data_IF_974430453141
#
_entry.id   IF_974430453141
#
_cell.length_a   1.000
_cell.length_b   1.000
_cell.length_c   1.000
_cell.angle_alpha   90.00
_cell.angle_beta   90.00
_cell.angle_gamma   90.00
#
_symmetry.space_group_name_H-M   'P 1'
#
loop_
_entity.id
_entity.type
_entity.pdbx_description
1 polymer ?
#
# COMPACT_ATOMS: atom_id res chain seq x y z
N UNK A 1 6.01 27.54 11.97
CA UNK A 1 7.88 27.08 11.84
C UNK A 1 7.91 26.03 10.71
N UNK A 2 7.84 26.79 9.64
CA UNK A 2 8.02 26.27 8.56
C UNK A 2 9.64 25.11 8.31
N UNK A 3 9.14 23.28 8.75
CA UNK A 3 10.42 23.01 8.22
C UNK A 3 11.17 22.17 7.20
N UNK A 4 10.49 23.22 5.80
CA UNK A 4 11.06 22.93 4.40
C UNK A 4 12.11 23.63 3.48
N UNK A 5 12.87 23.77 3.76
CA UNK A 5 13.35 24.86 3.28
C UNK A 5 14.57 24.51 3.30
N UNK A 6 15.15 23.42 2.34
CA UNK A 6 16.79 23.44 1.25
C UNK A 6 16.49 23.64 0.20
N UNK A 7 16.42 24.89 -0.12
CA UNK A 7 16.11 25.73 -1.18
C UNK A 7 17.26 25.08 -2.19
N UNK A 8 16.85 24.61 -3.60
CA UNK A 8 17.88 24.36 -4.72
C UNK A 8 18.93 25.49 -5.00
N UNK A 9 18.63 26.28 -4.98
CA UNK A 9 19.85 27.15 -4.91
C UNK A 9 20.54 27.93 -4.04
N UNK A 10 21.22 26.85 -3.34
CA UNK A 10 22.41 26.79 -1.97
C UNK A 10 23.67 26.87 -2.67
N UNK A 11 24.60 28.10 -2.30
CA UNK A 11 25.26 28.47 -3.14
C UNK A 11 26.31 26.98 -2.28
N UNK A 12 26.10 26.19 -1.32
CA UNK A 12 27.13 25.24 -1.47
C UNK A 12 26.31 23.79 -1.13
N UNK A 13 26.03 22.86 -1.85
CA UNK A 13 25.39 21.74 -1.87
C UNK A 13 26.06 20.93 -0.37
N UNK A 14 27.19 20.82 0.11
CA UNK A 14 27.56 20.45 1.62
C UNK A 14 26.85 21.03 2.41
N UNK A 15 26.06 21.66 2.69
CA UNK A 15 25.26 22.62 3.62
C UNK A 15 23.67 21.96 3.89
N UNK A 16 23.53 21.23 2.82
CA UNK A 16 22.69 20.10 2.83
C UNK A 16 22.74 18.79 3.41
N UNK A 17 23.78 18.44 3.08
CA UNK A 17 24.29 17.23 4.06
C UNK A 17 23.87 16.81 5.20
N UNK A 18 23.69 18.15 6.44
CA UNK A 18 23.97 18.10 7.45
C UNK A 18 22.02 19.09 8.11
N UNK A 19 21.52 19.19 7.10
CA UNK A 19 20.18 19.74 7.38
C UNK A 19 19.30 18.56 7.66
N UNK A 20 18.75 18.33 9.51
CA UNK A 20 18.01 17.94 9.80
C UNK A 20 16.41 18.28 9.61
N UNK A 21 16.67 19.47 8.85
CA UNK A 21 15.03 19.81 8.43
C UNK A 21 14.30 18.72 7.43
N UNK A 22 14.44 17.19 7.38
CA UNK A 22 13.55 16.23 7.02
C UNK A 22 12.17 15.97 8.05
N UNK A 23 11.07 14.79 7.71
CA UNK A 23 10.55 14.80 8.51
C UNK A 23 10.46 12.98 8.23
N UNK A 24 10.15 12.07 9.05
CA UNK A 24 9.72 10.70 8.89
C UNK A 24 8.51 10.30 9.05
N UNK A 25 8.40 10.15 7.63
CA UNK A 25 7.21 9.38 7.44
C UNK A 25 6.68 8.04 8.03
N UNK A 26 7.39 7.31 7.83
CA UNK A 26 7.34 6.21 8.68
C UNK A 26 7.52 5.71 10.19
N UNK A 27 7.96 6.93 10.54
CA UNK A 27 8.13 6.87 12.30
C UNK A 27 7.22 6.33 12.96
N UNK A 28 7.73 5.08 14.08
CA UNK A 28 6.67 4.74 14.60
C UNK A 28 7.24 4.54 16.12
N UNK A 29 6.13 4.24 17.36
CA UNK A 29 6.99 4.54 18.43
C UNK A 29 6.39 3.05 18.82
N UNK A 30 7.61 2.13 19.16
CA UNK A 30 7.23 0.81 19.91
C UNK A 30 7.26 0.86 21.46
N UNK A 31 5.68 0.46 21.49
CA UNK A 31 4.88 0.16 22.79
C UNK A 31 4.70 -0.93 23.28
N UNK A 32 5.44 -1.72 22.56
CA UNK A 32 5.84 -2.65 23.65
C UNK A 32 6.67 -4.06 22.47
N UNK A 33 7.25 -4.75 23.07
CA UNK A 33 8.17 -5.85 22.83
C UNK A 33 7.33 -7.09 22.43
N UNK A 34 7.54 -8.01 21.66
CA UNK A 34 6.73 -8.91 21.81
C UNK A 34 7.33 -10.12 23.19
N UNK A 35 6.55 -10.84 24.07
CA UNK A 35 7.54 -11.14 24.83
C UNK A 35 7.93 -13.02 24.37
N UNK A 36 7.08 -13.53 23.62
CA UNK A 36 7.34 -14.76 22.81
C UNK A 36 8.29 -14.69 21.77
N UNK A 37 7.80 -13.94 20.43
CA UNK A 37 8.58 -14.38 19.41
C UNK A 37 9.91 -13.51 18.92
N UNK A 38 11.28 -14.09 19.27
CA UNK A 38 11.97 -13.41 18.47
C UNK A 38 12.67 -13.36 17.27
N UNK A 39 13.49 -12.53 16.82
CA UNK A 39 14.04 -12.27 15.52
C UNK A 39 15.67 -13.17 16.16
N UNK A 40 16.03 -13.61 15.03
CA UNK A 40 17.41 -14.39 15.06
C UNK A 40 18.19 -13.61 13.84
N UNK A 41 19.40 -13.33 14.06
CA UNK A 41 20.20 -13.64 12.55
C UNK A 41 20.94 -14.41 12.58
N UNK A 42 21.58 -15.13 11.67
CA UNK A 42 22.24 -16.72 11.39
C UNK A 42 23.51 -16.31 11.83
N UNK A 43 23.87 -15.22 12.40
CA UNK A 43 25.04 -15.38 13.45
C UNK A 43 24.87 -15.54 14.88
N UNK A 44 23.75 -15.60 15.03
CA UNK A 44 23.26 -16.35 16.50
C UNK A 44 23.08 -14.80 17.65
N UNK A 45 22.98 -14.04 16.97
CA UNK A 45 22.25 -12.68 18.06
C UNK A 45 20.51 -12.91 17.55
N UNK A 46 20.18 -12.88 18.76
CA UNK A 46 18.75 -12.44 19.03
C UNK A 46 17.79 -11.65 19.55
N UNK A 47 16.63 -11.00 19.22
CA UNK A 47 16.66 -10.17 19.76
C UNK A 47 14.52 -10.28 19.84
N UNK A 48 13.79 -9.61 20.70
CA UNK A 48 12.61 -9.56 20.83
C UNK A 48 11.92 -9.09 19.60
N UNK A 49 10.86 -9.42 18.93
CA UNK A 49 10.40 -8.52 17.64
C UNK A 49 9.62 -7.55 18.32
N UNK A 50 9.13 -6.65 17.47
CA UNK A 50 8.84 -5.45 17.92
C UNK A 50 6.85 -5.92 18.21
N UNK A 51 6.44 -6.64 19.22
CA UNK A 51 4.83 -6.92 19.32
C UNK A 51 3.91 -5.64 19.06
N UNK A 52 4.14 -4.23 19.15
CA UNK A 52 3.34 -3.72 19.47
C UNK A 52 3.71 -1.91 19.08
N UNK A 53 3.60 -1.50 18.01
CA UNK A 53 3.52 0.17 17.67
C UNK A 53 2.50 0.71 17.68
N UNK A 54 2.64 2.36 17.28
CA UNK A 54 1.77 3.16 17.07
C UNK A 54 2.42 4.73 16.53
N UNK A 55 1.35 5.07 15.51
CA UNK A 55 2.72 6.43 14.52
C UNK A 55 1.52 7.68 15.21
N UNK A 56 2.13 8.08 16.45
CA UNK A 56 1.69 9.76 16.80
C UNK A 56 2.21 10.87 15.77
N UNK A 57 1.43 11.60 15.89
CA UNK A 57 1.86 13.28 15.17
C UNK A 57 3.33 13.50 15.47
N UNK A 58 3.70 13.30 16.99
CA UNK A 58 5.75 13.57 17.23
C UNK A 58 6.49 12.96 16.59
N UNK A 59 5.49 11.77 16.42
CA UNK A 59 6.74 11.05 15.58
C UNK A 59 6.96 11.41 14.53
N UNK A 60 6.23 12.23 13.45
CA UNK A 60 7.04 12.87 11.91
C UNK A 60 8.38 13.68 12.70
N UNK A 61 9.16 13.90 13.86
CA UNK A 61 9.78 14.88 13.87
C UNK A 61 10.72 13.87 14.71
N UNK A 62 10.98 12.35 14.22
CA UNK A 62 11.76 11.33 15.02
C UNK A 62 12.41 11.24 14.29
N UNK A 63 13.84 11.13 14.62
CA UNK A 63 15.24 10.75 13.74
C UNK A 63 14.98 9.05 13.38
N UNK A 64 15.81 8.42 12.30
CA UNK A 64 15.46 7.08 11.79
C UNK A 64 15.51 6.35 12.70
N UNK A 65 16.76 6.51 14.08
CA UNK A 65 16.70 5.47 14.97
C UNK A 65 15.50 5.38 16.54
N UNK A 66 15.02 5.75 16.50
CA UNK A 66 13.83 6.21 16.79
C UNK A 66 12.92 4.69 17.66
N UNK A 67 12.82 4.15 16.13
CA UNK A 67 12.82 2.88 16.24
C UNK A 67 13.75 2.13 14.94
N UNK A 68 14.90 1.76 15.89
CA UNK A 68 15.88 0.78 15.22
C UNK A 68 15.90 -0.16 14.52
N UNK A 69 14.29 -0.66 14.57
CA UNK A 69 13.88 -1.87 14.29
C UNK A 69 13.02 -1.61 12.92
N UNK A 70 12.58 -0.50 12.23
CA UNK A 70 11.79 -0.29 10.91
C UNK A 70 12.70 -0.31 9.96
N UNK A 71 11.58 -0.61 8.84
CA UNK A 71 12.51 -1.09 7.59
C UNK A 71 11.14 -0.52 6.76
N UNK A 72 11.45 0.56 5.53
CA UNK A 72 10.92 1.16 5.04
C UNK A 72 11.48 1.38 3.35
N UNK A 73 10.54 0.88 2.41
CA UNK A 73 11.06 1.31 0.91
C UNK A 73 9.99 1.36 -0.10
N UNK A 74 10.22 1.38 -1.28
CA UNK A 74 9.32 0.87 -2.38
C UNK A 74 8.45 2.43 -2.59
N UNK A 75 8.71 3.80 -2.27
CA UNK A 75 7.94 4.62 -2.24
C UNK A 75 7.35 4.99 -3.56
N UNK A 76 6.72 5.99 -3.76
CA UNK A 76 5.93 6.21 -4.38
C UNK A 76 4.66 7.47 -4.25
N UNK A 77 4.03 8.40 -5.30
CA UNK A 77 3.54 9.70 -4.89
C UNK A 77 3.20 10.14 -5.85
N UNK A 78 2.41 11.50 -5.58
CA UNK A 78 1.71 12.43 -6.77
C UNK A 78 1.63 13.58 -5.67
N UNK A 79 1.22 14.52 -6.69
CA UNK A 79 1.39 15.98 -6.13
C UNK A 79 0.37 16.58 -7.19
N UNK A 80 -1.02 16.96 -6.38
CA UNK A 80 -2.08 18.04 -7.09
C UNK A 80 -2.34 18.84 -6.60
N UNK A 81 -1.60 20.20 -6.75
CA UNK A 81 -2.62 21.75 -6.07
C UNK A 81 -1.40 21.34 -4.59
N UNK A 82 -2.13 21.91 -3.41
CA UNK A 82 -2.09 21.36 -2.00
C UNK A 82 -1.87 20.12 -1.33
N UNK A 83 -2.57 19.11 -2.52
CA UNK A 83 -2.96 17.92 -2.45
C UNK A 83 -1.84 16.99 -2.59
N UNK A 84 -1.02 16.10 -1.95
CA UNK A 84 -0.30 15.22 -2.24
C UNK A 84 -0.74 13.33 -1.72
N UNK A 85 -0.53 12.87 -1.91
CA UNK A 85 -0.48 10.95 -1.57
C UNK A 85 0.82 10.63 -1.63
N UNK A 86 1.32 9.95 -1.03
CA UNK A 86 2.79 9.27 -0.57
C UNK A 86 2.33 7.74 -0.06
N UNK A 87 2.46 6.70 -0.93
CA UNK A 87 2.64 5.63 -0.76
C UNK A 87 4.10 4.39 -0.62
N UNK A 88 4.08 3.93 0.92
CA UNK A 88 5.77 3.56 0.54
C UNK A 88 5.19 1.82 1.85
N UNK A 89 5.87 0.52 1.34
CA UNK A 89 6.06 -0.31 1.97
C UNK A 89 6.78 0.10 3.39
N UNK A 90 6.37 -0.67 4.24
CA UNK A 90 6.86 -0.36 5.45
C UNK A 90 6.10 -1.83 6.90
N UNK A 91 7.36 -1.69 7.74
CA UNK A 91 6.89 -3.05 8.50
C UNK A 91 8.07 -2.12 9.48
N UNK A 92 7.07 -2.33 11.24
CA UNK A 92 8.45 -2.02 12.14
C UNK A 92 9.68 -2.99 12.44
N UNK A 93 9.50 -3.64 12.05
CA UNK A 93 10.28 -5.07 13.09
C UNK A 93 11.25 -6.38 11.52
N UNK A 94 12.59 -4.95 11.24
CA UNK A 94 13.43 -5.02 10.48
C UNK A 94 13.44 -5.85 9.19
N UNK A 95 11.94 -5.80 8.97
CA UNK A 95 11.25 -6.53 7.28
C UNK A 95 11.58 -8.12 7.66
N UNK A 96 12.36 -8.60 6.66
CA UNK A 96 12.58 -10.36 6.32
C UNK A 96 13.61 -10.44 6.95
N UNK A 97 14.76 -10.12 7.70
CA UNK A 97 15.23 -10.03 8.15
C UNK A 97 14.91 -10.42 9.88
N UNK A 98 13.75 -10.10 10.55
CA UNK A 98 13.19 -9.98 11.61
C UNK A 98 11.68 -11.34 11.67
N UNK A 99 11.97 -11.55 9.93
CA UNK A 99 10.85 -12.61 9.83
C UNK A 99 9.36 -12.38 9.78
N UNK A 100 9.56 -10.83 9.16
CA UNK A 100 8.59 -10.14 9.38
C UNK A 100 7.63 -9.47 7.83
N UNK A 101 6.94 -9.33 8.01
CA UNK A 101 6.37 -9.18 6.37
C UNK A 101 6.36 -7.37 6.34
N UNK A 102 6.67 -6.86 5.38
CA UNK A 102 5.74 -6.06 4.55
C UNK A 102 4.64 -5.25 4.43
N UNK A 103 3.97 -4.11 4.52
CA UNK A 103 2.43 -4.14 4.89
C UNK A 103 2.76 -2.33 3.32
N UNK A 104 1.59 -2.47 2.52
CA UNK A 104 1.45 -0.88 2.24
C UNK A 104 1.19 0.27 2.69
N UNK A 105 1.58 1.05 3.26
CA UNK A 105 1.19 2.26 3.41
C UNK A 105 0.90 3.55 2.68
N UNK A 106 -0.47 4.05 2.78
CA UNK A 106 -0.48 5.67 2.00
C UNK A 106 -0.40 6.45 3.38
N UNK A 107 -0.03 7.80 3.07
CA UNK A 107 0.28 8.78 3.88
C UNK A 107 -0.75 10.23 2.99
N UNK A 108 -1.54 10.83 3.50
CA UNK A 108 -1.84 11.73 2.37
C UNK A 108 -1.26 13.29 3.41
N UNK A 109 -1.54 14.64 2.56
CA UNK A 109 -1.75 15.69 3.08
C UNK A 109 -2.62 16.56 2.17
N UNK A 110 -3.38 17.91 2.70
CA UNK A 110 -4.50 18.75 2.23
C UNK A 110 -3.76 20.12 2.17
N UNK A 111 -2.31 20.61 2.78
CA UNK A 111 -1.76 21.45 2.66
C UNK A 111 -0.64 22.05 2.37
N UNK A 112 -0.20 21.18 1.47
CA UNK A 112 1.68 21.00 0.62
C UNK A 112 2.39 20.15 2.02
N UNK A 113 1.74 19.33 2.25
CA UNK A 113 2.71 18.64 3.53
C UNK A 113 3.22 19.57 5.17
N UNK A 114 2.13 20.73 5.52
CA UNK A 114 2.28 21.10 6.63
C UNK A 114 1.93 20.76 7.48
N UNK A 115 0.69 19.47 7.64
CA UNK A 115 0.41 18.65 8.75
C UNK A 115 0.13 16.92 7.37
N UNK A 116 0.03 16.27 7.75
CA UNK A 116 -0.72 14.82 7.53
C UNK A 116 -2.26 14.48 8.33
N UNK A 117 -2.97 14.66 7.60
CA UNK A 117 -4.33 14.75 8.09
C UNK A 117 -5.27 14.19 7.42
N UNK A 118 -6.54 13.52 8.03
CA UNK A 118 -7.67 12.97 7.70
C UNK A 118 -8.11 14.37 6.49
N UNK A 119 -8.79 14.38 5.77
CA UNK A 119 -9.53 15.46 4.90
C UNK A 119 -10.30 16.14 5.58
N UNK A 120 -10.41 17.60 5.68
CA UNK A 120 -11.17 18.66 6.26
C UNK A 120 -12.28 18.97 6.13
N UNK A 121 -12.65 18.44 4.32
CA UNK A 121 -13.75 18.71 4.23
C UNK A 121 -14.76 16.93 3.36
N UNK A 122 -13.26 16.26 3.78
CA UNK A 122 -14.03 14.91 3.75
C UNK A 122 -15.17 14.49 4.36
N UNK A 123 -15.42 12.59 4.26
CA UNK A 123 -16.70 12.43 5.23
C UNK A 123 -16.61 12.92 6.89
N UNK A 124 -17.17 12.65 7.14
CA UNK A 124 -17.26 13.15 8.97
C UNK A 124 -16.30 12.02 10.07
N UNK A 125 -16.20 10.95 9.22
CA UNK A 125 -15.11 9.67 9.96
C UNK A 125 -14.22 9.33 8.98
N UNK A 126 -12.85 9.39 8.96
CA UNK A 126 -12.05 8.63 8.35
C UNK A 126 -11.84 7.25 9.23
N UNK A 127 -12.10 5.55 8.22
CA UNK A 127 -12.05 4.57 9.48
C UNK A 127 -10.26 3.62 8.93
N UNK A 128 -10.04 3.21 9.88
CA UNK A 128 -8.84 2.21 9.52
C UNK A 128 -8.79 1.35 10.09
N UNK A 129 -8.99 0.31 9.15
CA UNK A 129 -9.19 -1.41 9.61
C UNK A 129 -7.90 -2.03 9.58
N UNK A 130 -7.29 -2.83 10.75
CA UNK A 130 -6.19 -2.79 11.13
C UNK A 130 -6.37 -4.58 11.38
N UNK A 131 -5.37 -5.58 11.52
CA UNK A 131 -5.63 -6.54 11.72
C UNK A 131 -3.90 -6.83 13.00
N UNK A 132 -4.42 -7.09 14.19
CA UNK A 132 -3.31 -6.93 15.61
C UNK A 132 -3.20 -8.12 15.87
N UNK A 133 -2.34 -8.67 16.28
CA UNK A 133 -1.74 -9.81 17.23
C UNK A 133 -1.72 -9.76 18.03
N UNK A 134 -2.75 -9.95 19.33
CA UNK A 134 -2.92 -10.43 20.78
C UNK A 134 -1.17 -10.81 21.12
N UNK A 135 -0.37 -10.25 21.79
CA UNK A 135 0.69 -10.74 22.57
C UNK A 135 0.21 -11.70 23.58
N UNK A 136 -0.71 -11.84 24.26
CA UNK A 136 -0.54 -13.17 25.10
C UNK A 136 -1.13 -14.08 24.64
N UNK A 137 -1.96 -14.14 23.94
CA UNK A 137 -2.88 -15.34 23.48
C UNK A 137 -2.44 -15.52 22.24
N UNK A 138 -1.24 -15.09 21.59
CA UNK A 138 -0.72 -14.99 19.57
C UNK A 138 -2.28 -14.83 18.54
N UNK A 139 -3.55 -14.58 19.11
CA UNK A 139 -4.78 -14.39 18.18
C UNK A 139 -4.37 -13.50 17.53
N UNK A 140 -5.10 -13.35 15.86
CA UNK A 140 -5.21 -12.37 15.44
C UNK A 140 -6.76 -11.42 15.49
N UNK A 141 -6.42 -10.37 15.94
CA UNK A 141 -7.84 -9.39 15.98
C UNK A 141 -8.09 -8.42 15.02
N UNK A 142 -9.23 -8.31 14.36
CA UNK A 142 -9.20 -7.27 13.65
C UNK A 142 -9.85 -5.61 14.02
N UNK A 143 -9.38 -4.73 14.36
CA UNK A 143 -9.68 -3.54 15.12
C UNK A 143 -9.86 -2.52 14.08
N UNK A 144 -10.49 -1.57 14.45
CA UNK A 144 -11.09 -0.59 13.67
C UNK A 144 -10.82 0.76 14.23
N UNK A 145 -10.04 1.72 13.97
CA UNK A 145 -9.74 3.09 14.42
C UNK A 145 -10.20 4.26 13.51
N UNK A 146 -10.75 5.18 14.28
CA UNK A 146 -12.04 5.78 13.44
C UNK A 146 -10.95 7.34 13.87
N UNK A 147 -11.38 8.18 12.71
CA UNK A 147 -10.26 9.54 12.81
C UNK A 147 -11.32 10.41 12.50
N UNK A 148 -11.78 12.10 12.77
CA UNK A 148 -12.61 12.78 12.83
C UNK A 148 -11.70 13.88 11.08
N UNK A 149 -12.40 14.90 10.78
CA UNK A 149 -12.35 15.38 9.65
C UNK A 149 -11.09 16.39 10.43
N UNK A 150 -10.34 16.46 9.60
CA UNK A 150 -8.56 17.59 10.06
C UNK A 150 -8.14 16.51 11.14
N UNK A 151 -8.45 15.31 11.45
CA UNK A 151 -7.61 15.21 12.43
C UNK A 151 -6.19 13.92 12.30
N UNK A 152 -4.88 14.21 12.84
CA UNK A 152 -4.00 13.44 12.59
C UNK A 152 -4.14 11.79 11.94
N UNK A 153 -3.28 11.75 10.67
CA UNK A 153 -3.72 10.45 10.52
C UNK A 153 -2.58 9.92 10.45
N UNK A 154 -2.61 8.71 10.81
CA UNK A 154 -1.22 7.70 11.08
C UNK A 154 -1.22 7.20 9.31
N UNK A 155 0.10 7.18 9.07
CA UNK A 155 0.03 5.87 7.90
C UNK A 155 -1.18 5.09 7.66
N UNK A 156 -1.95 5.21 6.68
CA UNK A 156 -2.79 4.05 6.35
C UNK A 156 -2.73 2.72 6.12
N UNK A 157 -2.27 1.67 6.79
CA UNK A 157 -2.03 0.21 6.14
C UNK A 157 -3.52 0.12 5.36
N UNK A 158 -2.80 0.07 4.07
CA UNK A 158 -4.36 -0.68 2.90
C UNK A 158 -3.75 -1.99 2.62
N UNK A 159 -2.61 -2.89 2.77
CA UNK A 159 -2.96 -4.00 2.06
C UNK A 159 -3.13 -4.77 3.16
N UNK A 160 -3.19 -4.82 4.40
CA UNK A 160 -3.85 -5.05 5.82
C UNK A 160 -3.51 -6.58 5.73
N UNK A 161 -2.41 -7.24 5.63
CA UNK A 161 -1.64 -8.52 5.60
C UNK A 161 -2.00 -8.83 6.90
N UNK A 162 -2.75 -10.34 7.08
CA UNK A 162 -2.53 -10.91 8.46
C UNK A 162 -1.57 -12.03 8.61
N UNK A 163 -0.50 -12.14 9.87
CA UNK A 163 0.53 -12.81 9.94
C UNK A 163 1.75 -12.43 9.09
N UNK A 164 2.64 -13.58 9.19
CA UNK A 164 3.76 -13.34 7.89
C UNK A 164 4.17 -14.28 7.07
N UNK A 165 2.64 -14.99 6.74
CA UNK A 165 2.77 -15.78 5.31
C UNK A 165 3.04 -15.07 4.05
N UNK A 166 2.62 -14.35 3.93
CA UNK A 166 2.34 -12.76 3.05
C UNK A 166 3.44 -11.58 2.99
N UNK A 167 4.18 -11.22 2.26
CA UNK A 167 4.58 -9.75 2.42
C UNK A 167 4.25 -8.68 0.78
N UNK A 168 3.54 -7.64 1.10
CA UNK A 168 3.73 -6.84 0.13
C UNK A 168 4.90 -6.71 -0.77
N UNK A 169 4.69 -6.56 -2.30
CA UNK A 169 5.92 -6.45 -3.27
C UNK A 169 5.39 -5.13 -4.16
N UNK A 170 6.06 -4.44 -4.88
CA UNK A 170 6.07 -3.66 -5.55
C UNK A 170 4.66 -2.80 -5.67
N UNK A 171 4.47 -2.02 -4.71
CA UNK A 171 3.32 -1.38 -4.68
C UNK A 171 3.48 -0.43 -5.61
N UNK A 172 2.27 0.22 -5.98
CA UNK A 172 1.56 1.67 -7.24
C UNK A 172 0.73 1.95 -6.63
N UNK A 173 1.18 3.98 -6.93
CA UNK A 173 0.45 4.56 -6.35
C UNK A 173 -0.56 5.67 -7.41
N UNK A 174 -0.90 5.39 -8.07
CA UNK A 174 -0.87 6.45 -9.71
C UNK A 174 -2.05 7.14 -9.60
N UNK A 175 -2.09 8.44 -9.81
CA UNK A 175 -3.66 9.11 -10.32
C UNK A 175 -3.79 8.99 -11.46
N UNK A 176 -5.20 9.60 -12.70
CA UNK A 176 -5.05 9.73 -13.24
C UNK A 176 -4.16 11.07 -13.88
N UNK A 177 -4.07 10.96 -15.15
CA UNK A 177 -3.25 12.38 -16.01
C UNK A 177 -3.73 13.69 -15.03
N UNK A 178 -3.64 14.60 -14.74
CA UNK A 178 -4.01 15.96 -15.54
C UNK A 178 -4.43 16.14 -16.65
N UNK A 179 -5.30 17.43 -16.20
CA UNK A 179 -5.89 17.48 -17.53
C UNK A 179 -5.46 17.43 -19.54
N UNK A 180 -5.67 16.93 -20.24
CA UNK A 180 -5.25 16.63 -21.38
C UNK A 180 -5.89 15.31 -22.16
N UNK A 181 -6.31 15.57 -23.21
CA UNK A 181 -6.91 14.35 -24.11
C UNK A 181 -6.22 13.82 -24.81
N UNK A 182 -6.45 11.97 -24.57
CA UNK A 182 -5.76 11.38 -25.20
C UNK A 182 -6.12 11.14 -26.45
N UNK A 183 -7.18 11.73 -26.74
CA UNK A 183 -7.56 11.64 -28.61
C UNK A 183 -9.07 12.98 -28.93
N UNK A 184 -8.82 14.16 -29.01
CA UNK A 184 -9.91 15.13 -29.44
C UNK A 184 -10.84 14.72 -30.52
N UNK A 185 -10.94 13.56 -30.54
CA UNK A 185 -12.60 12.74 -31.31
C UNK A 185 -13.25 12.27 -30.34
N UNK A 186 -12.97 12.00 -28.84
CA UNK A 186 -13.66 11.81 -28.04
C UNK A 186 -13.61 12.72 -26.29
N UNK A 187 -14.68 13.71 -26.75
CA UNK A 187 -14.91 14.70 -25.51
C UNK A 187 -15.67 14.13 -24.60
N UNK A 188 -16.00 12.41 -24.04
CA UNK A 188 -16.03 12.56 -23.18
C UNK A 188 -14.48 12.30 -22.33
N UNK A 189 -13.34 11.77 -23.12
CA UNK A 189 -11.34 11.89 -22.62
C UNK A 189 -11.34 13.32 -22.57
N UNK A 190 -12.15 14.78 -22.75
CA UNK A 190 -11.61 16.01 -21.97
C UNK A 190 -12.15 16.39 -20.58
N UNK A 191 -11.11 16.42 -19.91
CA UNK A 191 -11.20 16.68 -18.72
C UNK A 191 -10.76 18.13 -18.08
N UNK A 192 -11.10 18.90 -18.26
CA UNK A 192 -10.73 20.32 -17.96
C UNK A 192 -11.04 20.39 -16.37
N UNK A 193 -10.19 20.51 -15.47
CA UNK A 193 -10.30 20.47 -14.20
C UNK A 193 -11.49 21.32 -13.45
N UNK A 194 -12.54 21.06 -13.54
CA UNK A 194 -13.25 21.88 -12.42
C UNK A 194 -13.00 21.51 -11.26
N UNK A 195 -13.26 23.03 -10.49
CA UNK A 195 -12.46 22.87 -8.94
C UNK A 195 -13.30 22.22 -7.99
N UNK A 196 -14.64 22.07 -8.42
CA UNK A 196 -15.61 20.60 -8.07
C UNK A 196 -15.95 19.58 -8.52
N UNK A 197 -14.77 18.65 -9.35
CA UNK A 197 -14.62 17.54 -9.78
C UNK A 197 -13.85 16.76 -8.84
N UNK A 198 -14.63 15.55 -8.09
CA UNK A 198 -13.98 15.12 -7.26
C UNK A 198 -13.23 13.88 -8.14
N UNK A 199 -12.40 14.17 -9.59
CA UNK A 199 -11.25 13.36 -10.06
C UNK A 199 -10.25 13.78 -9.79
N UNK A 200 -10.25 15.20 -9.41
CA UNK A 200 -8.97 16.14 -8.98
C UNK A 200 -7.97 14.74 -7.06
N UNK A 201 -9.07 14.84 -6.65
CA UNK A 201 -8.93 13.29 -5.43
C UNK A 201 -9.37 11.58 -5.84
N UNK A 202 -9.48 11.67 -6.47
CA UNK A 202 -9.10 10.27 -7.67
C UNK A 202 -7.96 9.68 -7.77
N UNK A 203 -7.25 8.25 -7.20
CA UNK A 203 -6.44 8.31 -7.58
C UNK A 203 -6.22 6.50 -7.26
N UNK A 204 -5.72 5.60 -7.90
CA UNK A 204 -5.57 4.03 -7.69
C UNK A 204 -4.11 3.92 -6.94
N UNK A 205 -4.52 2.50 -6.52
CA UNK A 205 -3.28 1.47 -5.82
C UNK A 205 -3.15 0.42 -6.06
N UNK A 206 -2.33 -0.32 -7.03
CA UNK A 206 -1.82 -1.75 -6.86
C UNK A 206 -0.60 -1.79 -6.17
N UNK A 207 -0.84 -3.38 -5.56
CA UNK A 207 0.28 -4.44 -5.40
C UNK A 207 0.34 -5.79 -5.08
N UNK A 208 1.38 -6.06 -5.28
CA UNK A 208 1.37 -7.66 -5.26
C UNK A 208 1.76 -8.08 -3.78
N UNK A 209 1.41 -9.52 -3.96
CA UNK A 209 1.85 -10.31 -2.12
C UNK A 209 2.49 -11.31 -2.70
N UNK A 210 3.52 -11.98 -1.85
CA UNK A 210 4.75 -12.97 -2.18
C UNK A 210 4.44 -13.65 -0.97
N UNK A 211 4.77 -14.62 -1.12
CA UNK A 211 4.46 -16.10 0.06
C UNK A 211 6.05 -16.06 0.33
N UNK A 212 6.09 -16.47 1.77
CA UNK A 212 7.11 -15.98 2.53
C UNK A 212 7.99 -17.58 2.72
N UNK A 213 9.06 -17.92 1.88
CA UNK A 213 9.51 -19.56 1.84
C UNK A 213 10.54 -19.26 3.23
N UNK A 214 11.59 -18.36 3.18
CA UNK A 214 11.99 -18.65 4.29
C UNK A 214 12.70 -17.09 4.58
N UNK A 215 13.16 -16.86 5.91
CA UNK A 215 13.53 -15.42 6.73
C UNK A 215 14.88 -14.83 5.41
N UNK A 216 15.15 -14.07 5.38
CA UNK A 216 16.12 -13.29 4.23
C UNK A 216 17.68 -14.16 5.00
N UNK A 217 18.25 -14.43 3.82
CA UNK A 217 19.90 -15.03 4.07
C UNK A 217 20.04 -16.65 4.32
N UNK A 218 19.05 -17.28 4.16
CA UNK A 218 18.93 -19.06 4.06
C UNK A 218 18.57 -19.86 3.29
N UNK A 219 19.41 -20.52 1.76
CA UNK A 219 20.81 -20.06 1.74
C UNK A 219 21.19 -19.05 0.64
N UNK A 220 21.88 -18.28 0.82
CA UNK A 220 22.18 -17.50 -0.51
C UNK A 220 21.98 -17.72 -2.03
N UNK A 221 21.22 -17.11 -2.77
CA UNK A 221 20.31 -17.12 -3.79
C UNK A 221 19.56 -18.54 -3.71
N UNK A 222 19.14 -18.75 -2.96
CA UNK A 222 17.57 -19.08 -3.36
C UNK A 222 16.21 -18.70 -2.84
N UNK A 223 15.40 -18.70 -3.70
CA UNK A 223 14.54 -17.97 -3.88
C UNK A 223 13.52 -17.87 -2.02
N UNK A 224 13.58 -16.44 -1.74
CA UNK A 224 13.04 -15.99 -0.37
C UNK A 224 11.60 -16.03 -0.36
N UNK A 225 11.06 -15.72 -1.82
CA UNK A 225 9.54 -15.80 -2.18
C UNK A 225 9.34 -15.62 -3.54
N UNK A 226 7.76 -16.66 -3.12
CA UNK A 226 7.05 -16.91 -4.33
C UNK A 226 6.34 -15.48 -4.71
N UNK A 227 6.05 -15.25 -6.29
CA UNK A 227 5.27 -13.95 -5.92
C UNK A 227 3.80 -15.12 -6.32
N UNK A 228 2.73 -14.34 -5.88
CA UNK A 228 1.29 -14.32 -5.73
C UNK A 228 0.89 -13.61 -6.37
N UNK A 229 -0.62 -13.59 -5.95
CA UNK A 229 -1.94 -12.49 -6.60
C UNK A 229 -1.45 -11.37 -6.51
N UNK A 230 -2.14 -10.51 -7.17
CA UNK A 230 -1.89 -8.56 -7.46
C UNK A 230 -3.40 -7.91 -7.08
N UNK A 231 -3.60 -7.30 -6.36
CA UNK A 231 -4.76 -6.29 -5.84
C UNK A 231 -4.54 -4.96 -5.98
N UNK A 232 -5.79 -4.75 -6.35
CA UNK A 232 -6.01 -3.17 -6.88
C UNK A 232 -7.02 -2.28 -6.01
N UNK A 233 -7.31 -1.09 -5.98
CA UNK A 233 -8.47 -0.07 -5.57
C UNK A 233 -8.16 0.83 -5.76
N UNK A 234 -9.23 1.62 -6.15
CA UNK A 234 -9.62 3.32 -6.45
C UNK A 234 -10.62 3.96 -5.19
N UNK A 235 -9.74 4.91 -4.89
CA UNK A 235 -10.41 6.35 -3.94
C UNK A 235 -10.86 7.27 -5.49
N UNK A 236 -12.22 7.86 -4.91
CA UNK A 236 -13.08 8.89 -5.47
C UNK A 236 -12.66 10.28 -4.09
N UNK A 237 -12.51 10.12 -3.19
CA UNK A 237 -12.60 11.00 -1.99
C UNK A 237 -11.68 11.01 -1.30
N UNK A 238 -10.37 11.04 -1.98
CA UNK A 238 -8.82 11.14 -1.62
C UNK A 238 -8.36 10.59 -0.52
N UNK A 239 -8.61 8.93 -0.61
CA UNK A 239 -8.47 8.04 0.43
C UNK A 239 -8.99 8.07 1.55
N UNK A 240 -9.82 8.66 1.78
CA UNK A 240 -10.87 8.30 2.59
C UNK A 240 -11.89 6.99 2.66
N UNK A 241 -11.96 6.81 1.77
CA UNK A 241 -12.70 5.24 1.34
C UNK A 241 -11.93 4.77 0.07
N UNK A 242 -11.85 3.43 -0.13
CA UNK A 242 -11.48 2.51 -0.91
C UNK A 242 -12.79 1.79 -2.03
N UNK A 243 -12.65 1.65 -2.75
CA UNK A 243 -13.13 0.38 -3.40
C UNK A 243 -13.19 -0.75 -3.25
N UNK A 244 -13.75 -1.22 -2.37
CA UNK A 244 -14.26 -2.57 -1.79
C UNK A 244 -15.54 -3.58 -2.73
N UNK A 245 -15.22 -4.60 -3.42
CA UNK A 245 -15.79 -6.13 -3.50
C UNK A 245 -16.28 -7.24 -2.89
N UNK A 246 -17.82 -7.15 -2.59
CA UNK A 246 -18.36 -8.31 -1.99
C UNK A 246 -17.60 -9.68 -2.27
N UNK A 247 -17.21 -10.44 -1.31
CA UNK A 247 -16.80 -11.62 -2.13
C UNK A 247 -17.50 -12.84 -0.99
N UNK A 248 -18.04 -13.75 -1.38
CA UNK A 248 -18.56 -15.02 -0.60
C UNK A 248 -17.07 -16.05 -0.05
N UNK A 249 -16.81 -15.96 0.98
CA UNK A 249 -15.61 -16.86 1.15
C UNK A 249 -16.82 -18.47 1.32
N UNK A 250 -15.69 -19.29 0.72
CA UNK A 250 -16.35 -20.81 -0.01
C UNK A 250 -17.27 -21.35 1.06
N UNK A 251 -18.03 -21.77 1.29
CA UNK A 251 -19.27 -22.20 2.09
C UNK A 251 -18.52 -23.80 2.51
N UNK A 252 -17.61 -24.22 1.90
CA UNK A 252 -16.84 -25.81 2.33
C UNK A 252 -15.48 -25.67 2.40
N UNK A 253 -15.25 -24.41 3.04
CA UNK A 253 -13.99 -24.13 3.40
C UNK A 253 -13.81 -23.89 4.90
N UNK A 254 -12.86 -24.43 5.73
CA UNK A 254 -12.74 -24.60 7.20
C UNK A 254 -12.51 -23.18 7.69
N UNK A 255 -12.79 -22.49 7.01
CA UNK A 255 -12.81 -20.99 7.98
C UNK A 255 -14.39 -20.82 8.36
N UNK A 256 -13.88 -20.02 9.66
CA UNK A 256 -14.96 -19.54 10.71
C UNK A 256 -15.88 -18.97 10.04
N UNK A 257 -15.68 -18.31 8.83
CA UNK A 257 -16.44 -17.22 7.91
C UNK A 257 -17.17 -18.20 6.72
N UNK A 258 -17.43 -19.66 6.83
CA UNK A 258 -17.46 -20.03 5.69
C UNK A 258 -18.85 -19.57 5.27
N UNK A 259 -19.16 -19.35 3.89
CA UNK A 259 -20.54 -19.19 3.26
C UNK A 259 -20.51 -16.94 3.51
N UNK A 260 -20.38 -16.54 4.12
CA UNK A 260 -20.33 -15.32 4.63
C UNK A 260 -19.82 -14.35 3.44
N UNK A 261 -20.10 -13.46 3.39
CA UNK A 261 -19.68 -11.95 2.77
C UNK A 261 -19.32 -11.04 2.81
N UNK A 262 -17.76 -11.06 2.60
CA UNK A 262 -16.57 -10.29 3.23
C UNK A 262 -16.45 -9.38 1.71
N UNK A 263 -16.02 -7.94 2.66
CA UNK A 263 -15.23 -6.94 1.58
C UNK A 263 -14.04 -6.89 1.42
N UNK A 264 -13.28 -7.05 0.39
CA UNK A 264 -12.05 -7.45 -0.18
C UNK A 264 -11.58 -6.51 -1.06
N UNK A 265 -10.41 -6.13 -1.43
CA UNK A 265 -9.83 -5.35 -2.51
C UNK A 265 -9.48 -6.47 -4.08
N UNK A 266 -10.64 -5.91 -4.92
CA UNK A 266 -10.71 -6.57 -6.20
C UNK A 266 -9.11 -7.19 -6.44
N UNK A 267 -8.81 -8.32 -7.11
CA UNK A 267 -7.77 -9.14 -7.61
C UNK A 267 -7.65 -8.44 -9.07
N UNK A 268 -6.61 -7.57 -9.20
CA UNK A 268 -5.86 -7.08 -10.73
C UNK A 268 -5.66 -8.71 -11.45
N UNK A 269 -5.00 -9.11 -10.79
CA UNK A 269 -4.06 -10.77 -11.59
C UNK A 269 -4.85 -11.61 -9.81
N UNK A 270 -4.79 -12.69 -10.61
CA UNK A 270 -5.15 -14.28 -9.34
C UNK A 270 -5.18 -15.55 -10.24
N UNK A 271 -4.67 -16.46 -9.86
CA UNK A 271 -4.55 -17.80 -10.49
C UNK A 271 -3.13 -18.48 -10.23
N UNK A 272 -3.01 -19.64 -10.66
CA UNK A 272 -2.09 -20.30 -10.40
C UNK A 272 -0.31 -19.81 -10.80
N UNK A 273 -0.55 -18.91 -11.68
CA UNK A 273 0.56 -18.66 -11.90
C UNK A 273 1.44 -17.41 -10.97
N UNK A 274 2.70 -17.45 -11.66
CA UNK A 274 3.12 -16.24 -10.87
C UNK A 274 3.27 -15.28 -10.86
N UNK A 275 2.96 -13.86 -10.47
CA UNK A 275 2.48 -12.69 -10.68
C UNK A 275 3.10 -11.66 -10.25
N UNK A 276 4.16 -10.92 -10.72
CA UNK A 276 5.21 -10.11 -10.62
C UNK A 276 4.99 -8.45 -11.11
N UNK A 277 5.41 -7.30 -11.31
CA UNK A 277 6.07 -6.18 -11.06
C UNK A 277 4.74 -5.65 -12.21
N UNK A 278 3.68 -4.94 -11.99
CA UNK A 278 2.77 -4.51 -12.44
C UNK A 278 2.92 -2.63 -12.80
N UNK A 279 2.54 -2.18 -14.07
CA UNK A 279 2.30 -1.01 -13.96
C UNK A 279 0.81 -0.54 -14.24
N UNK A 280 0.36 0.84 -14.06
CA UNK A 280 -1.16 1.42 -13.62
C UNK A 280 -1.23 2.32 -14.40
N UNK A 281 -1.97 2.82 -15.42
CA UNK A 281 -2.63 4.10 -16.13
C UNK A 281 -3.92 3.86 -16.10
N UNK A 282 -4.70 5.22 -16.17
CA UNK A 282 -6.12 5.55 -15.68
C UNK A 282 -6.81 6.36 -17.18
N UNK A 283 -7.65 6.42 -17.43
CA UNK A 283 -8.57 7.50 -18.28
C UNK A 283 -8.00 8.52 -17.24
N UNK A 284 -8.20 9.61 -17.80
CA UNK A 284 -7.83 11.87 -17.76
C UNK A 284 -9.53 11.19 -16.46
N UNK A 285 -10.26 10.90 -17.01
CA UNK A 285 -11.64 11.45 -15.84
C UNK A 285 -11.66 9.82 -14.53
N UNK A 286 -10.50 9.11 -14.46
CA UNK A 286 -10.83 8.58 -13.40
C UNK A 286 -11.29 7.63 -13.45
N UNK A 287 -12.08 7.13 -14.47
CA UNK A 287 -13.12 5.98 -14.77
C UNK A 287 -13.05 4.59 -15.38
N UNK A 288 -11.92 4.27 -15.52
CA UNK A 288 -11.43 2.89 -16.64
C UNK A 288 -9.82 3.26 -16.12
N UNK A 289 -9.38 2.27 -15.21
CA UNK A 289 -8.00 1.51 -15.48
C UNK A 289 -7.54 0.89 -16.55
N UNK A 290 -6.09 0.88 -16.75
CA UNK A 290 -5.56 0.00 -17.22
C UNK A 290 -4.50 -0.55 -16.57
N UNK A 291 -4.19 -2.01 -16.60
CA UNK A 291 -3.11 -2.45 -16.40
C UNK A 291 -2.27 -3.25 -16.88
N UNK A 292 -0.68 -3.08 -17.24
CA UNK A 292 -0.01 -4.46 -17.00
C UNK A 292 0.79 -4.95 -16.22
N UNK A 293 0.90 -6.38 -16.19
CA UNK A 293 1.88 -7.17 -14.64
C UNK A 293 2.40 -7.72 -15.38
N UNK A 294 3.63 -8.26 -15.40
CA UNK A 294 4.39 -9.71 -15.30
C UNK A 294 3.69 -10.80 -14.98
N UNK A 295 3.65 -11.81 -15.84
CA UNK A 295 3.55 -13.32 -14.96
C UNK A 295 4.39 -14.19 -15.78
N UNK A 296 4.61 -15.51 -15.01
CA UNK A 296 5.19 -16.29 -15.57
C UNK A 296 4.80 -17.85 -14.79
N UNK A 297 5.41 -19.18 -15.37
CA UNK A 297 5.05 -20.26 -14.51
C UNK A 297 6.52 -20.86 -14.37
N UNK A 298 7.00 -21.29 -13.33
CA UNK A 298 8.35 -22.38 -13.38
C UNK A 298 8.07 -24.00 -13.95
N UNK A 299 6.70 -24.36 -14.34
CA UNK A 299 6.37 -25.60 -15.04
C UNK A 299 6.27 -26.42 -14.32
N UNK A 300 6.30 -26.07 -13.12
CA UNK A 300 5.80 -27.45 -11.89
C UNK A 300 4.56 -27.57 -11.25
N UNK A 301 3.84 -26.29 -11.60
CA UNK A 301 2.18 -26.04 -11.26
C UNK A 301 1.59 -27.04 -11.21
N UNK A 302 0.82 -27.05 -10.37
CA UNK A 302 -0.39 -28.35 -10.66
C UNK A 302 -1.14 -27.36 -11.81
N UNK A 303 -2.56 -27.92 -12.70
CA UNK A 303 -3.46 -27.19 -13.29
C UNK A 303 -2.94 -26.01 -13.76
N UNK A 304 -1.91 -25.31 -14.55
CA UNK A 304 -1.82 -24.52 -15.66
C UNK A 304 -2.53 -24.37 -16.45
N UNK A 305 -3.60 -23.28 -17.12
CA UNK A 305 -3.46 -23.49 -17.92
C UNK A 305 -3.02 -23.38 -19.48
N UNK A 306 -2.55 -23.68 -20.67
CA UNK A 306 -2.12 -23.92 -21.61
C UNK A 306 -1.49 -22.40 -22.01
N UNK A 307 -2.81 -21.32 -21.79
CA UNK A 307 -2.74 -20.01 -22.34
C UNK A 307 -1.86 -19.50 -21.29
N UNK A 308 -1.54 -19.79 -19.90
CA UNK A 308 -0.67 -18.81 -18.97
C UNK A 308 0.68 -19.65 -18.80
N UNK A 309 1.27 -20.43 -19.91
CA UNK A 309 2.32 -21.44 -19.14
C UNK A 309 3.77 -20.61 -19.52
N UNK A 310 2.98 -19.51 -20.55
CA UNK A 310 4.39 -18.35 -20.50
C UNK A 310 5.17 -17.65 -19.52
N UNK A 311 6.20 -17.02 -20.34
CA UNK A 311 6.69 -15.73 -19.05
C UNK A 311 6.79 -14.18 -20.23
N UNK A 312 5.34 -14.01 -19.80
CA UNK A 312 4.94 -12.86 -20.59
C UNK A 312 4.52 -11.81 -19.76
N UNK A 313 3.91 -10.47 -20.83
CA UNK A 313 3.05 -9.40 -19.93
C UNK A 313 1.81 -9.47 -20.80
N UNK A 314 1.21 -9.18 -19.05
CA UNK A 314 -0.26 -9.28 -19.82
C UNK A 314 -0.72 -8.00 -19.19
N UNK A 315 -2.43 -7.65 -20.15
CA UNK A 315 -2.99 -6.63 -20.24
C UNK A 315 -4.23 -6.52 -19.54
N UNK A 316 -4.39 -5.48 -18.83
CA UNK A 316 -6.13 -5.84 -18.34
C UNK A 316 -6.52 -4.39 -18.27
N UNK A 317 -8.03 -4.58 -18.60
CA UNK A 317 -9.10 -2.93 -19.02
C UNK A 317 -9.88 -3.41 -17.64
N UNK A 318 -10.24 -2.11 -16.63
CA UNK A 318 -11.27 -2.14 -16.11
C UNK A 318 -11.88 -0.76 -15.85
N UNK A 319 -13.19 -1.41 -16.31
CA UNK A 319 -14.37 0.07 -16.44
C UNK A 319 -14.84 0.27 -15.43
N UNK A 320 -14.74 1.12 -14.72
CA UNK A 320 -15.63 2.05 -13.37
C UNK A 320 -16.88 2.58 -13.95
N UNK A 321 -17.67 2.57 -15.05
CA UNK A 321 -18.83 3.35 -15.51
C UNK A 321 -19.82 1.97 -15.90
N UNK A 322 -21.41 2.23 -15.48
CA UNK A 322 -22.30 1.66 -15.74
C UNK A 322 -22.08 1.01 -17.22
N UNK A 323 -22.01 -0.35 -17.39
CA UNK A 323 -22.69 -0.82 -18.59
C UNK A 323 -23.92 -0.17 -18.80
N UNK A 324 -24.01 0.20 -20.33
CA UNK A 324 -25.31 0.21 -20.62
C UNK A 324 -26.01 -0.62 -20.66
N UNK A 325 -27.02 -0.40 -20.39
CA UNK A 325 -28.27 -1.81 -20.58
C UNK A 325 -28.36 -1.88 -21.78
N UNK A 326 -28.22 -2.95 -22.11
CA UNK A 326 -28.41 -3.41 -23.66
C UNK A 326 -30.20 -3.63 -23.63
N UNK A 327 -30.59 -2.16 -24.32
CA UNK A 327 -31.85 -2.46 -25.09
C UNK A 327 -31.82 -2.83 -26.27
#
# INVERSE_FOLDING_TARGET
LQRYETGADTSDPGVMQHQRKHMNLSAANVEAMDPVDIAGDNEGNMWNKVGKWKQYQGNLSDESFANPYSDAKAHRGFLRGDYFVFGYSFTPNWGRLGGDHMDFFVRRSFNGGRTFTTDPNGPPETVHRVIERNLDTGEFEEKEYRYGQGEFEPGRNVSVLKGNKYTVTDPRLVPPMGPGTVNPTYPEDDTEQDPRDPTGFTYYVAFGTAEVLHGLGEPLGETDTIKEDIFYSRTTDGGSTWLMVPWVINPDSSSPDAGETVYRWPWMAQGTPHQGHAQIRMHPGGTRLYAIWHQWTDGDEMHVSPHDVGNDIWFRRIDFMSTPSDE
#
